data_IF_339776764210
#
_entry.id   IF_339776764210
#
_cell.length_a   1.000
_cell.length_b   1.000
_cell.length_c   1.000
_cell.angle_alpha   90.00
_cell.angle_beta   90.00
_cell.angle_gamma   90.00
#
_symmetry.space_group_name_H-M   'P 1'
#
loop_
_entity.id
_entity.type
_entity.pdbx_description
1 polymer ?
#
# COMPACT_ATOMS: atom_id res chain seq x y z
N UNK A 1 -3.78 28.92 6.47
CA UNK A 1 -2.79 29.21 5.14
C UNK A 1 -3.31 28.24 4.14
N UNK A 2 -3.31 28.73 3.00
CA UNK A 2 -4.14 28.30 2.03
C UNK A 2 -3.42 27.85 0.57
N UNK A 3 -2.82 26.49 0.41
CA UNK A 3 -1.81 26.03 -0.43
C UNK A 3 -3.10 25.66 -1.87
N UNK A 4 -3.22 26.37 -2.60
CA UNK A 4 -3.48 25.91 -4.13
C UNK A 4 -2.73 25.38 -4.70
N UNK A 5 -2.71 24.10 -5.14
CA UNK A 5 -1.90 23.45 -6.08
C UNK A 5 -2.08 23.72 -7.64
N UNK A 6 -1.19 24.52 -8.30
CA UNK A 6 -1.01 24.48 -9.80
C UNK A 6 -0.67 23.26 -10.52
N UNK A 7 -0.97 23.13 -11.44
CA UNK A 7 -0.57 22.16 -12.32
C UNK A 7 -0.13 22.69 -13.16
N UNK A 8 1.04 22.64 -13.71
CA UNK A 8 1.45 23.20 -15.21
C UNK A 8 3.23 22.54 -15.24
N UNK A 9 3.58 21.68 -15.48
CA UNK A 9 4.32 21.68 -17.25
C UNK A 9 5.00 20.58 -17.48
N UNK A 10 5.34 21.25 -18.89
CA UNK A 10 5.19 19.92 -20.48
C UNK A 10 6.39 20.34 -20.49
N UNK A 11 7.25 18.47 -20.37
CA UNK A 11 8.29 17.91 -20.89
C UNK A 11 8.27 18.27 -22.38
N UNK A 12 9.01 19.71 -22.97
CA UNK A 12 9.57 19.73 -24.94
C UNK A 12 10.57 18.36 -24.53
N UNK A 13 10.42 17.60 -26.08
CA UNK A 13 11.31 16.93 -26.54
C UNK A 13 12.14 17.93 -27.72
N UNK A 14 13.70 17.33 -26.88
CA UNK A 14 14.19 18.80 -28.29
C UNK A 14 15.18 17.27 -28.91
N UNK A 15 15.14 17.09 -30.27
CA UNK A 15 15.93 16.51 -31.37
C UNK A 15 16.36 17.50 -31.34
N UNK A 16 17.58 16.29 -32.38
CA UNK A 16 18.86 17.08 -33.80
C UNK A 16 19.69 17.14 -32.75
N UNK A 17 21.37 16.43 -33.35
CA UNK A 17 22.13 17.15 -34.68
C UNK A 17 22.31 15.94 -35.09
N UNK A 18 23.19 15.73 -36.41
CA UNK A 18 23.79 14.96 -36.80
C UNK A 18 25.07 15.21 -37.33
N UNK A 19 26.02 14.39 -37.67
CA UNK A 19 27.27 14.25 -38.51
C UNK A 19 28.21 15.10 -38.31
N UNK A 20 29.39 14.41 -38.57
CA UNK A 20 30.62 15.01 -38.69
C UNK A 20 31.76 14.08 -39.37
N UNK A 21 31.38 13.13 -40.58
CA UNK A 21 32.45 12.72 -41.26
C UNK A 21 33.79 13.36 -42.04
N UNK A 22 34.87 13.50 -41.69
CA UNK A 22 36.54 13.52 -42.31
C UNK A 22 37.39 12.83 -42.41
N UNK A 23 37.98 12.84 -43.62
CA UNK A 23 38.50 11.81 -44.09
C UNK A 23 39.84 11.23 -44.23
N UNK A 24 40.73 10.30 -44.39
CA UNK A 24 41.85 9.65 -44.95
C UNK A 24 43.12 10.64 -44.93
N UNK A 25 44.01 9.81 -44.69
CA UNK A 25 45.54 9.58 -45.00
C UNK A 25 46.15 8.74 -45.18
N UNK A 26 46.65 8.31 -46.13
CA UNK A 26 47.39 6.64 -46.54
C UNK A 26 48.58 6.76 -46.47
N UNK A 27 49.39 5.72 -45.85
CA UNK A 27 50.52 5.58 -46.25
C UNK A 27 50.97 3.92 -46.71
N UNK A 28 51.41 4.08 -48.02
CA UNK A 28 51.41 2.26 -48.41
C UNK A 28 52.73 1.86 -47.88
N UNK A 29 52.54 0.55 -47.65
CA UNK A 29 53.52 -0.13 -47.11
C UNK A 29 53.53 -1.50 -47.95
N UNK A 30 53.67 -1.60 -49.49
CA UNK A 30 54.34 -2.61 -49.78
C UNK A 30 55.86 -3.32 -49.52
N UNK A 31 55.14 -4.33 -48.76
CA UNK A 31 56.21 -5.54 -49.47
C UNK A 31 56.11 -7.29 -48.46
N UNK A 32 56.12 -8.18 -49.33
CA UNK A 32 56.43 -9.23 -49.23
C UNK A 32 55.93 -10.08 -47.73
N UNK A 33 54.32 -10.70 -48.67
CA UNK A 33 53.92 -11.75 -48.07
C UNK A 33 53.40 -12.48 -48.78
N UNK A 34 54.58 -13.36 -50.40
CA UNK A 34 54.00 -14.19 -51.10
C UNK A 34 53.93 -15.92 -50.98
N UNK A 35 54.88 -16.03 -50.05
CA UNK A 35 55.28 -17.35 -49.78
C UNK A 35 54.05 -18.10 -48.44
N UNK A 36 53.79 -16.92 -47.57
CA UNK A 36 53.53 -18.23 -46.78
C UNK A 36 51.86 -18.26 -46.54
N UNK A 37 51.25 -17.62 -47.40
CA UNK A 37 50.10 -17.63 -47.65
C UNK A 37 49.19 -18.58 -47.64
N UNK A 38 49.89 -19.79 -48.51
CA UNK A 38 49.65 -21.49 -49.09
C UNK A 38 49.95 -22.48 -48.17
N UNK A 39 50.38 -22.43 -46.95
CA UNK A 39 50.33 -22.79 -45.79
C UNK A 39 48.94 -22.63 -44.68
N UNK A 40 48.38 -21.72 -44.35
CA UNK A 40 47.74 -21.29 -43.11
C UNK A 40 46.46 -21.89 -44.14
N UNK A 41 46.00 -21.73 -45.30
CA UNK A 41 44.90 -22.18 -45.35
C UNK A 41 44.11 -23.11 -45.31
N UNK A 42 45.31 -24.62 -45.34
CA UNK A 42 44.88 -25.58 -44.93
C UNK A 42 44.56 -26.07 -43.39
N UNK A 43 45.49 -25.21 -42.42
CA UNK A 43 44.67 -25.06 -41.45
C UNK A 43 43.33 -24.44 -41.05
N UNK A 44 43.38 -23.25 -41.58
CA UNK A 44 41.88 -23.17 -41.43
C UNK A 44 40.64 -23.48 -41.64
N UNK A 45 40.66 -24.97 -42.61
CA UNK A 45 39.34 -25.70 -42.76
C UNK A 45 39.11 -26.16 -41.44
N UNK A 46 39.85 -26.89 -40.36
CA UNK A 46 39.49 -27.69 -39.32
C UNK A 46 39.28 -26.77 -38.12
N UNK A 47 40.01 -25.71 -37.81
CA UNK A 47 39.42 -24.80 -37.14
C UNK A 47 37.73 -23.92 -37.33
N UNK A 48 37.26 -23.73 -38.48
CA UNK A 48 36.25 -22.69 -38.17
C UNK A 48 34.98 -24.05 -38.05
N UNK A 49 35.42 -25.52 -38.13
CA UNK A 49 33.83 -26.37 -37.43
C UNK A 49 33.95 -26.84 -35.84
N UNK A 50 35.58 -27.05 -35.48
CA UNK A 50 36.20 -26.61 -33.95
C UNK A 50 35.04 -25.68 -33.79
N UNK A 51 35.23 -24.39 -33.63
CA UNK A 51 35.12 -23.14 -33.41
C UNK A 51 33.38 -22.90 -33.23
N UNK A 52 32.95 -23.25 -34.46
CA UNK A 52 31.07 -23.44 -34.25
C UNK A 52 30.88 -24.66 -33.29
N UNK A 53 31.27 -25.65 -33.51
CA UNK A 53 31.17 -26.96 -32.34
C UNK A 53 31.23 -26.12 -30.64
N UNK A 54 32.03 -25.60 -30.45
CA UNK A 54 32.34 -24.57 -28.95
C UNK A 54 31.44 -24.04 -28.92
N UNK A 55 30.92 -22.52 -29.78
CA UNK A 55 29.79 -21.85 -29.41
C UNK A 55 28.96 -23.03 -29.19
N UNK A 56 28.32 -23.80 -30.26
CA UNK A 56 27.04 -24.29 -30.02
C UNK A 56 26.70 -25.28 -28.85
N UNK A 57 27.85 -25.99 -28.55
CA UNK A 57 28.06 -26.42 -27.59
C UNK A 57 27.50 -25.84 -25.80
N UNK A 58 28.21 -24.91 -26.09
CA UNK A 58 28.46 -23.36 -24.62
C UNK A 58 26.96 -22.86 -25.09
N UNK A 59 26.23 -22.77 -25.78
CA UNK A 59 25.39 -21.91 -26.05
C UNK A 59 24.06 -22.92 -25.65
N UNK A 60 24.31 -24.34 -26.01
CA UNK A 60 23.36 -25.59 -25.33
C UNK A 60 23.60 -25.48 -23.88
N UNK A 61 24.71 -25.09 -23.29
CA UNK A 61 25.20 -25.40 -22.09
C UNK A 61 24.34 -24.18 -21.08
N UNK A 62 24.74 -22.83 -21.54
CA UNK A 62 23.95 -21.84 -20.68
C UNK A 62 22.51 -22.32 -21.22
N UNK A 63 22.24 -22.17 -22.07
CA UNK A 63 20.52 -22.75 -22.27
C UNK A 63 20.12 -23.19 -21.25
N UNK A 64 20.57 -24.88 -21.33
CA UNK A 64 19.90 -25.82 -19.92
C UNK A 64 20.52 -24.65 -18.84
N UNK A 65 21.56 -24.67 -18.30
CA UNK A 65 21.83 -23.74 -17.20
C UNK A 65 20.49 -22.69 -16.92
N UNK A 66 20.35 -21.66 -18.10
CA UNK A 66 19.18 -20.89 -17.72
C UNK A 66 18.01 -21.08 -17.22
N UNK A 67 17.86 -22.66 -18.16
CA UNK A 67 16.59 -23.41 -17.81
C UNK A 67 16.60 -24.19 -16.56
N UNK A 68 17.59 -24.56 -16.10
CA UNK A 68 17.35 -25.43 -14.73
C UNK A 68 17.24 -24.33 -13.84
N UNK A 69 17.94 -23.07 -13.53
CA UNK A 69 17.84 -22.31 -13.18
C UNK A 69 16.16 -21.20 -12.78
N UNK A 70 15.93 -20.82 -14.18
CA UNK A 70 14.29 -20.88 -14.11
C UNK A 70 13.32 -21.77 -13.13
N UNK A 71 13.50 -23.27 -13.58
CA UNK A 71 12.70 -24.74 -13.23
C UNK A 71 13.39 -24.20 -11.33
N UNK A 72 14.48 -23.83 -10.93
CA UNK A 72 14.48 -23.94 -9.41
C UNK A 72 13.75 -22.81 -8.85
N UNK A 73 13.60 -21.78 -9.52
CA UNK A 73 12.87 -20.33 -8.99
C UNK A 73 12.17 -20.36 -8.90
N UNK A 74 11.09 -21.32 -9.99
CA UNK A 74 9.75 -21.68 -10.11
C UNK A 74 9.44 -22.21 -8.84
N UNK A 75 10.21 -23.42 -8.50
CA UNK A 75 10.22 -24.43 -7.32
C UNK A 75 10.36 -23.92 -6.35
N UNK A 76 11.13 -22.53 -5.73
CA UNK A 76 11.34 -22.32 -4.54
C UNK A 76 10.46 -21.08 -4.41
N UNK A 77 9.94 -20.34 -5.32
CA UNK A 77 8.64 -19.81 -5.30
C UNK A 77 7.22 -20.33 -5.36
N UNK A 78 7.14 -21.48 -5.60
CA UNK A 78 5.94 -22.39 -5.18
C UNK A 78 5.56 -22.50 -3.85
N UNK A 79 7.53 -23.03 -3.33
CA UNK A 79 7.58 -23.48 -1.64
C UNK A 79 7.04 -22.80 -0.84
N UNK A 80 7.62 -21.49 -1.46
CA UNK A 80 7.40 -19.94 -0.80
C UNK A 80 5.92 -19.75 -0.74
N UNK A 81 5.74 -19.86 -1.45
CA UNK A 81 3.87 -19.37 -1.53
C UNK A 81 2.87 -20.59 -1.00
N UNK A 82 3.52 -21.60 -1.27
CA UNK A 82 2.58 -22.69 -0.36
C UNK A 82 2.83 -22.30 1.66
N UNK A 83 4.16 -21.92 1.90
CA UNK A 83 4.80 -21.83 2.96
C UNK A 83 3.56 -20.38 3.65
N UNK A 84 3.83 -19.19 2.91
CA UNK A 84 3.12 -18.11 3.05
C UNK A 84 1.54 -18.27 3.33
N UNK A 85 1.16 -19.15 1.76
CA UNK A 85 -0.63 -19.13 2.73
C UNK A 85 -1.07 -20.02 3.84
N UNK A 86 -0.01 -21.16 4.54
CA UNK A 86 -0.42 -21.77 5.43
C UNK A 86 -0.36 -21.08 6.49
N UNK A 87 0.27 -19.43 6.58
CA UNK A 87 0.69 -18.98 7.69
C UNK A 87 -0.60 -17.74 7.74
N UNK A 88 -1.78 -18.30 6.68
CA UNK A 88 -3.04 -17.34 6.56
C UNK A 88 -4.57 -18.13 6.73
N UNK A 89 -5.04 -17.49 7.99
CA UNK A 89 -6.48 -18.31 8.01
C UNK A 89 -7.87 -17.59 7.81
N UNK A 90 -8.57 -17.98 8.15
CA UNK A 90 -9.92 -17.60 8.03
C UNK A 90 -10.65 -17.83 9.32
N UNK A 91 -11.10 -16.77 9.91
CA UNK A 91 -11.66 -16.93 11.23
C UNK A 91 -13.26 -17.72 11.12
N UNK A 92 -13.81 -18.36 12.40
CA UNK A 92 -15.52 -18.23 11.56
C UNK A 92 -16.26 -17.20 11.71
N UNK A 93 -15.98 -15.35 11.99
CA UNK A 93 -16.99 -14.75 11.74
C UNK A 93 -16.12 -14.20 10.19
N UNK A 94 -15.11 -14.91 9.09
CA UNK A 94 -14.65 -14.69 7.58
C UNK A 94 -13.68 -13.41 8.17
N UNK A 95 -12.77 -12.74 9.28
CA UNK A 95 -11.88 -12.32 9.47
C UNK A 95 -10.90 -13.17 9.12
N UNK A 96 -9.81 -12.83 8.25
CA UNK A 96 -8.88 -12.49 7.87
C UNK A 96 -7.70 -12.60 9.24
N UNK A 97 -7.09 -13.97 9.61
CA UNK A 97 -5.96 -14.10 11.04
C UNK A 97 -4.74 -14.40 9.86
N UNK A 98 -3.37 -13.67 10.43
CA UNK A 98 -2.27 -14.55 10.43
C UNK A 98 -1.34 -14.48 10.99
N UNK A 99 -0.89 -15.49 10.83
CA UNK A 99 0.46 -15.69 11.79
C UNK A 99 1.72 -15.80 10.95
N UNK A 100 2.87 -14.93 12.00
CA UNK A 100 4.12 -14.34 11.54
C UNK A 100 4.84 -15.79 11.56
N UNK A 101 6.17 -15.68 10.28
CA UNK A 101 6.85 -16.60 9.88
C UNK A 101 7.72 -16.82 10.96
N UNK A 102 8.05 -15.57 12.25
CA UNK A 102 8.92 -15.41 13.05
C UNK A 102 8.47 -14.80 14.30
N UNK A 103 8.81 -14.45 15.58
CA UNK A 103 8.72 -13.63 16.42
C UNK A 103 9.45 -12.52 16.19
N UNK A 104 8.78 -11.33 16.34
CA UNK A 104 9.28 -10.00 16.09
C UNK A 104 9.80 -9.52 17.47
N UNK A 105 10.92 -8.98 17.37
CA UNK A 105 11.98 -8.79 18.29
C UNK A 105 12.28 -7.21 18.37
N UNK A 106 13.10 -6.55 19.71
CA UNK A 106 12.93 -5.06 20.04
C UNK A 106 14.60 -4.37 18.78
N UNK A 107 15.56 -5.44 18.77
CA UNK A 107 16.26 -5.40 17.71
C UNK A 107 15.85 -5.39 15.94
N UNK A 108 14.65 -5.65 15.57
CA UNK A 108 14.27 -6.00 14.57
C UNK A 108 14.41 -4.17 13.85
N UNK A 109 14.75 -4.20 12.61
CA UNK A 109 15.05 -3.24 11.86
C UNK A 109 13.63 -3.20 10.84
N UNK A 110 13.61 -1.55 10.48
CA UNK A 110 12.41 -1.75 9.71
C UNK A 110 11.79 -2.64 8.59
N UNK A 111 13.51 -2.47 7.79
CA UNK A 111 13.25 -3.87 6.28
C UNK A 111 13.39 -5.19 6.68
N UNK A 112 13.76 -5.73 8.19
CA UNK A 112 13.18 -6.63 8.69
C UNK A 112 11.43 -7.24 8.99
N UNK A 113 10.99 -5.82 9.50
CA UNK A 113 9.51 -5.91 10.20
C UNK A 113 8.85 -6.06 8.58
N UNK A 114 9.19 -5.02 7.65
CA UNK A 114 8.23 -5.46 5.90
C UNK A 114 8.81 -6.99 5.34
N UNK A 115 9.74 -7.44 6.09
CA UNK A 115 9.71 -8.72 5.15
C UNK A 115 8.98 -9.98 6.04
N UNK A 116 8.91 -9.98 7.36
CA UNK A 116 7.60 -10.50 8.02
C UNK A 116 6.35 -10.31 7.74
N UNK A 117 6.14 -9.11 7.55
CA UNK A 117 4.56 -8.85 7.76
C UNK A 117 3.92 -8.62 6.39
N UNK A 118 4.48 -8.16 4.85
CA UNK A 118 4.13 -7.54 4.09
C UNK A 118 3.79 -8.63 3.11
N UNK A 119 4.00 -9.91 2.94
CA UNK A 119 4.19 -11.31 2.40
C UNK A 119 2.86 -11.98 2.71
N UNK A 120 2.85 -12.38 3.96
CA UNK A 120 1.62 -12.90 4.72
C UNK A 120 0.34 -11.91 4.22
N UNK A 121 0.66 -10.70 4.75
CA UNK A 121 -0.85 -10.16 4.19
C UNK A 121 -0.94 -10.29 2.97
N UNK A 122 -0.35 -10.14 1.82
CA UNK A 122 -0.20 -10.08 0.42
C UNK A 122 -0.81 -11.51 0.30
N UNK A 123 -0.38 -12.50 0.95
CA UNK A 123 -1.28 -14.08 0.06
C UNK A 123 -2.58 -13.42 0.78
N UNK A 124 -2.78 -12.62 2.23
CA UNK A 124 -4.23 -13.22 3.02
C UNK A 124 -5.27 -12.08 1.89
N UNK A 125 -4.83 -10.95 1.34
CA UNK A 125 -5.43 -10.49 0.23
C UNK A 125 -5.67 -11.44 -0.67
N UNK A 126 -4.96 -11.67 -1.59
CA UNK A 126 -5.15 -13.03 -2.63
C UNK A 126 -6.07 -13.71 -2.21
N UNK A 127 -6.21 -14.41 -1.06
CA UNK A 127 -6.91 -15.58 -0.34
C UNK A 127 -8.46 -14.81 -0.30
N UNK A 128 -8.86 -13.54 -0.14
CA UNK A 128 -9.71 -12.40 0.13
C UNK A 128 -10.26 -11.91 -1.40
N UNK A 129 -9.64 -12.64 -2.21
CA UNK A 129 -10.06 -12.41 -4.00
C UNK A 129 -11.50 -13.74 -4.01
N UNK A 130 -11.28 -15.00 -3.28
CA UNK A 130 -12.35 -16.26 -3.78
C UNK A 130 -13.63 -15.19 -3.45
N UNK A 131 -13.93 -14.35 -2.82
CA UNK A 131 -15.17 -13.89 -2.19
C UNK A 131 -15.66 -13.25 -3.23
N UNK A 132 -15.28 -12.60 -4.55
CA UNK A 132 -15.20 -11.94 -5.54
C UNK A 132 -15.86 -12.58 -6.61
N UNK A 133 -17.09 -13.46 -6.48
CA UNK A 133 -17.22 -14.55 -7.61
C UNK A 133 -18.38 -14.17 -8.37
N UNK A 134 -19.15 -14.57 -9.28
CA UNK A 134 -20.22 -14.71 -9.64
C UNK A 134 -21.78 -14.34 -9.01
N UNK A 135 -21.71 -14.62 -8.07
CA UNK A 135 -22.46 -14.88 -6.53
C UNK A 135 -22.51 -13.98 -5.91
N UNK A 136 -21.19 -12.94 -5.74
CA UNK A 136 -20.73 -12.03 -4.82
C UNK A 136 -22.37 -10.95 -4.10
N UNK A 137 -22.46 -10.98 -3.01
CA UNK A 137 -23.56 -9.87 -2.52
C UNK A 137 -22.49 -8.77 -1.22
N UNK A 138 -23.04 -7.66 -2.07
CA UNK A 138 -22.64 -6.17 -1.22
C UNK A 138 -22.29 -6.90 0.69
N UNK A 139 -22.94 -7.48 1.36
CA UNK A 139 -22.74 -7.63 2.69
C UNK A 139 -21.24 -8.91 2.33
N UNK A 140 -21.05 -9.30 1.30
CA UNK A 140 -19.81 -10.45 1.85
C UNK A 140 -18.74 -10.00 1.59
N UNK A 141 -18.58 -9.08 0.71
CA UNK A 141 -17.46 -7.77 0.39
C UNK A 141 -16.31 -7.60 1.55
N UNK A 142 -16.93 -7.16 3.04
CA UNK A 142 -16.88 -6.50 4.41
C UNK A 142 -15.40 -6.53 4.48
N UNK A 143 -14.97 -8.52 5.16
CA UNK A 143 -14.23 -8.80 5.46
C UNK A 143 -12.69 -8.75 4.48
N UNK A 144 -13.25 -8.89 3.27
CA UNK A 144 -12.37 -9.27 1.74
C UNK A 144 -11.64 -7.48 1.28
N UNK A 145 -12.47 -6.61 1.74
CA UNK A 145 -12.45 -5.11 1.79
C UNK A 145 -10.88 -4.49 2.80
N UNK A 146 -11.56 -5.13 4.43
CA UNK A 146 -10.81 -4.95 4.86
C UNK A 146 -9.50 -5.80 5.22
N UNK A 147 -9.29 -7.07 4.56
CA UNK A 147 -7.74 -7.18 3.92
C UNK A 147 -7.27 -6.86 3.13
N UNK A 148 -7.60 -5.93 1.94
CA UNK A 148 -7.16 -5.50 1.06
C UNK A 148 -6.85 -4.08 1.50
N UNK A 149 -7.70 -3.40 2.55
CA UNK A 149 -7.17 -1.91 3.67
C UNK A 149 -5.68 -2.34 4.34
N UNK A 150 -5.49 -3.58 4.55
CA UNK A 150 -4.76 -3.72 5.70
C UNK A 150 -3.80 -3.59 4.81
N UNK A 151 -3.41 -4.46 3.98
CA UNK A 151 -2.34 -4.90 3.02
C UNK A 151 -1.65 -3.66 1.86
N UNK A 152 -2.47 -2.76 1.92
CA UNK A 152 -2.65 -1.59 1.34
C UNK A 152 -1.52 -0.70 2.04
N UNK A 153 -2.31 -0.06 3.57
CA UNK A 153 -1.76 0.34 4.29
C UNK A 153 -0.25 0.02 4.96
N UNK A 154 -0.06 -1.44 5.05
CA UNK A 154 1.11 -1.91 5.21
C UNK A 154 2.21 -1.70 4.00
N UNK A 155 1.79 -1.35 2.92
CA UNK A 155 2.62 -1.29 1.86
C UNK A 155 2.66 0.35 2.07
N UNK A 156 1.62 1.00 2.52
CA UNK A 156 1.99 2.91 2.38
C UNK A 156 2.66 3.02 3.70
N UNK A 157 2.98 1.77 5.17
CA UNK A 157 4.02 1.86 5.75
C UNK A 157 5.30 2.14 5.63
N UNK A 158 5.46 0.85 5.26
CA UNK A 158 6.96 0.03 4.90
C UNK A 158 7.14 0.69 3.45
N UNK A 159 6.73 1.73 2.67
CA UNK A 159 7.18 1.80 1.41
C UNK A 159 8.79 2.62 1.28
N UNK A 160 9.33 3.15 2.23
CA UNK A 160 10.47 3.61 2.30
C UNK A 160 11.87 1.91 1.89
N UNK A 161 11.26 1.19 2.25
CA UNK A 161 12.44 -0.22 2.30
C UNK A 161 11.85 -0.57 0.67
N UNK A 162 11.16 -0.14 0.02
CA UNK A 162 10.73 -1.13 -1.34
C UNK A 162 11.14 -0.24 -2.90
N UNK A 163 12.21 -0.51 -3.63
CA UNK A 163 12.48 0.70 -4.38
C UNK A 163 11.59 0.78 -5.61
N UNK A 164 11.59 2.12 -5.87
CA UNK A 164 10.51 2.23 -7.25
C UNK A 164 10.69 2.05 -8.56
N UNK A 165 11.97 1.91 -8.56
CA UNK A 165 13.35 1.60 -9.58
C UNK A 165 12.65 0.34 -11.22
N UNK A 166 11.81 0.01 -10.40
CA UNK A 166 10.79 -1.02 -11.90
C UNK A 166 9.61 -0.81 -11.71
N UNK A 167 8.76 0.30 -10.64
CA UNK A 167 7.55 0.72 -11.15
C UNK A 167 6.84 -0.22 -10.37
N UNK A 168 7.23 -1.33 -9.60
CA UNK A 168 6.53 -2.51 -9.51
C UNK A 168 5.91 -1.86 -7.77
N UNK A 169 6.21 -0.86 -7.00
CA UNK A 169 5.23 -0.39 -5.87
C UNK A 169 4.47 0.17 -6.60
N UNK A 170 3.98 1.36 -7.44
CA UNK A 170 3.55 2.17 -7.82
C UNK A 170 2.32 1.55 -8.37
N UNK A 171 3.09 0.39 -9.01
CA UNK A 171 1.48 -0.24 -10.22
C UNK A 171 1.00 -1.29 -8.50
N UNK A 172 1.67 -2.08 -7.99
CA UNK A 172 0.74 -2.26 -7.00
C UNK A 172 -0.13 -2.09 -6.11
N UNK A 173 0.72 -0.72 -5.65
CA UNK A 173 -0.08 0.07 -4.87
C UNK A 173 -1.72 0.76 -5.20
N UNK A 174 -1.35 1.34 -6.97
CA UNK A 174 -2.72 1.45 -7.38
C UNK A 174 -3.37 0.24 -7.66
N UNK A 175 -2.60 -0.57 -7.67
CA UNK A 175 -4.39 -1.65 -7.93
C UNK A 175 -4.69 -2.15 -6.41
N UNK A 176 -3.96 -1.94 -5.66
CA UNK A 176 -4.77 -1.92 -4.34
C UNK A 176 -5.87 -0.75 -4.00
N UNK A 177 -5.57 0.32 -4.19
CA UNK A 177 -6.46 1.56 -4.17
C UNK A 177 -7.59 1.25 -4.70
N UNK A 178 -7.52 0.92 -6.26
CA UNK A 178 -8.80 0.39 -7.17
C UNK A 178 -9.49 -0.22 -6.20
N UNK A 179 -8.71 -1.77 -5.82
CA UNK A 179 -9.76 -2.87 -5.53
C UNK A 179 -10.48 -2.20 -3.88
N UNK A 180 -9.99 -1.49 -3.53
CA UNK A 180 -10.35 -0.88 -1.80
C UNK A 180 -11.27 -0.22 -2.24
N UNK A 181 -11.37 0.74 -3.64
CA UNK A 181 -12.29 1.81 -3.79
C UNK A 181 -14.01 1.06 -4.21
N UNK A 182 -13.72 -0.13 -5.34
CA UNK A 182 -14.34 -0.62 -6.09
C UNK A 182 -14.94 -1.60 -5.34
N UNK A 183 -14.59 -2.69 -4.15
CA UNK A 183 -15.50 -2.90 -3.82
C UNK A 183 -15.76 -2.54 -2.45
N UNK A 184 -15.41 -0.96 -1.72
CA UNK A 184 -15.71 -0.36 -0.84
C UNK A 184 -17.51 0.16 -1.55
N UNK A 185 -17.12 0.54 -2.94
CA UNK A 185 -18.94 1.14 -3.82
C UNK A 185 -20.00 -0.12 -3.76
N UNK A 186 -18.91 -1.22 -3.91
CA UNK A 186 -19.71 -2.53 -3.48
C UNK A 186 -20.70 -3.00 -2.79
N UNK A 187 -19.89 -2.49 -1.78
CA UNK A 187 -20.38 -2.86 -0.60
C UNK A 187 -21.28 -2.03 0.23
N UNK A 188 -21.17 -0.33 -0.19
CA UNK A 188 -22.26 0.63 -0.03
C UNK A 188 -23.27 0.68 -0.31
N UNK A 189 -23.55 -0.83 -1.36
CA UNK A 189 -25.10 -1.20 -1.53
C UNK A 189 -25.41 -2.21 -0.25
N UNK A 190 -24.97 -2.30 0.79
CA UNK A 190 -25.59 -2.86 1.64
C UNK A 190 -26.01 -2.17 2.79
N UNK A 191 -25.48 -0.89 2.84
CA UNK A 191 -25.80 -0.43 4.02
C UNK A 191 -27.41 0.26 3.69
N UNK A 192 -27.98 0.05 5.16
CA UNK A 192 -29.58 0.05 4.93
C UNK A 192 -30.64 1.35 4.73
N UNK A 193 -29.88 2.17 4.24
CA UNK A 193 -30.24 3.77 4.09
C UNK A 193 -30.05 3.88 2.94
N UNK A 194 -30.05 3.16 2.37
CA UNK A 194 -28.92 3.02 0.56
C UNK A 194 -30.44 2.26 -0.44
N UNK A 195 -31.37 2.89 -1.26
CA UNK A 195 -32.14 2.00 -2.11
C UNK A 195 -32.13 1.98 -3.43
N UNK A 196 -30.98 0.56 -3.79
CA UNK A 196 -30.78 0.65 -5.34
C UNK A 196 -31.28 -0.17 -6.30
N UNK A 197 -31.37 0.72 -7.55
CA UNK A 197 -31.79 -1.00 -8.23
C UNK A 197 -31.03 -1.74 -8.55
N UNK A 198 -31.65 -2.58 -9.41
CA UNK A 198 -30.71 -4.07 -9.86
C UNK A 198 -29.86 -3.66 -10.87
N UNK A 199 -29.77 -2.56 -11.46
CA UNK A 199 -29.17 -1.94 -12.80
C UNK A 199 -27.92 -1.48 -11.85
N UNK A 200 -27.91 -0.61 -11.01
CA UNK A 200 -26.32 -0.21 -10.10
C UNK A 200 -25.37 -1.00 -9.56
N UNK A 201 -26.55 -2.47 -9.15
CA UNK A 201 -26.12 -3.95 -8.63
C UNK A 201 -25.12 -4.04 -9.30
N UNK A 202 -25.93 -4.72 -10.29
CA UNK A 202 -25.28 -5.53 -11.99
C UNK A 202 -23.76 -4.33 -11.94
N UNK A 203 -24.22 -3.41 -12.45
CA UNK A 203 -22.82 -2.22 -12.67
C UNK A 203 -21.32 -2.40 -11.67
N UNK A 204 -22.12 -2.54 -10.29
CA UNK A 204 -20.72 -2.12 -9.27
C UNK A 204 -20.39 -3.84 -8.49
N UNK A 205 -21.18 -4.95 -9.20
CA UNK A 205 -20.51 -5.90 -9.05
C UNK A 205 -19.57 -6.36 -10.37
N UNK A 206 -19.87 -5.71 -11.48
CA UNK A 206 -19.76 -6.51 -12.50
C UNK A 206 -17.83 -5.59 -12.69
N UNK A 207 -18.27 -4.19 -12.20
CA UNK A 207 -16.65 -3.37 -12.25
C UNK A 207 -15.53 -4.05 -10.92
N UNK A 208 -16.23 -5.25 -9.74
CA UNK A 208 -15.32 -5.48 -8.79
C UNK A 208 -15.00 -6.73 -9.42
N UNK A 209 -15.99 -7.20 -10.22
CA UNK A 209 -14.99 -8.86 -11.00
C UNK A 209 -14.01 -8.47 -11.78
N UNK A 210 -14.56 -7.41 -13.01
CA UNK A 210 -13.48 -7.25 -13.62
C UNK A 210 -11.86 -6.70 -13.11
N UNK A 211 -12.46 -6.06 -11.97
CA UNK A 211 -10.83 -5.89 -11.74
C UNK A 211 -10.46 -6.83 -11.20
N UNK A 212 -11.12 -7.74 -10.07
CA UNK A 212 -10.72 -8.82 -9.43
C UNK A 212 -9.74 -9.75 -10.59
N UNK A 213 -10.32 -10.25 -12.30
CA UNK A 213 -8.94 -10.43 -13.33
C UNK A 213 -8.30 -10.14 -13.60
N UNK A 214 -8.37 -8.20 -13.46
CA UNK A 214 -6.86 -7.70 -13.96
C UNK A 214 -6.03 -7.68 -13.14
N UNK A 215 -5.99 -7.56 -11.69
CA UNK A 215 -5.69 -8.07 -10.51
C UNK A 215 -4.52 -9.41 -10.57
N UNK A 216 -5.64 -10.27 -10.40
CA UNK A 216 -5.38 -11.55 -10.81
C UNK A 216 -4.18 -11.85 -11.75
N UNK A 217 -4.30 -11.62 -13.15
CA UNK A 217 -3.46 -11.39 -14.09
C UNK A 217 -2.74 -10.87 -14.45
N UNK A 218 -2.35 -9.39 -13.22
CA UNK A 218 -1.51 -8.51 -13.22
C UNK A 218 -0.15 -9.39 -11.89
N UNK A 219 -1.16 -10.00 -11.04
CA UNK A 219 -0.17 -10.90 -10.21
C UNK A 219 0.52 -12.26 -10.32
N UNK A 220 -0.05 -13.19 -11.58
CA UNK A 220 0.54 -14.44 -12.36
C UNK A 220 1.36 -13.96 -12.98
N UNK A 221 0.93 -13.09 -13.86
CA UNK A 221 2.16 -12.94 -14.95
C UNK A 221 3.63 -12.38 -14.15
N UNK A 222 3.48 -11.97 -13.01
CA UNK A 222 4.59 -11.10 -12.44
C UNK A 222 4.67 -12.21 -11.24
N UNK A 223 4.97 -13.10 -11.24
CA UNK A 223 5.76 -13.78 -10.28
C UNK A 223 6.81 -13.08 -9.70
N UNK A 224 7.19 -12.04 -9.71
CA UNK A 224 8.17 -11.50 -9.08
C UNK A 224 7.51 -10.41 -8.11
N UNK A 225 6.48 -10.25 -8.03
CA UNK A 225 5.52 -9.63 -7.06
C UNK A 225 5.46 -9.49 -5.58
N UNK A 226 5.72 -11.58 -5.35
CA UNK A 226 6.26 -12.32 -4.00
C UNK A 226 7.62 -12.03 -3.69
N UNK A 227 8.08 -12.36 -4.57
CA UNK A 227 9.95 -12.05 -4.74
C UNK A 227 10.25 -11.08 -4.49
N UNK A 228 9.71 -9.69 -5.04
CA UNK A 228 9.79 -8.38 -4.71
C UNK A 228 9.73 -7.97 -3.41
N UNK A 229 8.35 -8.81 -3.16
CA UNK A 229 7.87 -8.12 -1.38
C UNK A 229 8.92 -8.98 0.04
N UNK A 230 9.31 -9.64 -0.75
CA UNK A 230 10.34 -10.53 0.36
C UNK A 230 11.78 -9.93 0.53
N UNK A 231 11.71 -8.85 -0.56
CA UNK A 231 13.55 -8.44 -0.56
C UNK A 231 13.27 -6.71 -0.24
N UNK A 232 12.52 -6.63 1.15
CA UNK A 232 13.07 -5.17 1.21
C UNK A 232 14.23 -5.03 1.20
N UNK A 233 15.43 -3.78 1.23
CA UNK A 233 15.88 -3.12 0.73
C UNK A 233 16.74 -2.51 1.77
N UNK A 234 17.84 -3.25 3.31
CA UNK A 234 18.18 -3.25 4.41
C UNK A 234 19.09 -1.21 3.94
N UNK A 235 19.07 -0.87 3.23
CA UNK A 235 19.29 0.76 2.90
C UNK A 235 18.69 1.41 2.42
N UNK A 236 17.47 0.85 2.27
CA UNK A 236 16.79 1.89 1.33
C UNK A 236 15.39 2.68 2.05
N UNK A 237 16.00 3.83 1.83
CA UNK A 237 14.44 4.72 2.02
C UNK A 237 13.89 5.67 1.37
N UNK A 238 13.33 5.00 0.43
CA UNK A 238 12.39 5.98 -0.55
C UNK A 238 11.33 6.22 -0.56
N UNK A 239 11.29 7.17 -1.56
CA UNK A 239 10.40 8.72 -1.31
C UNK A 239 9.63 7.83 -2.82
N UNK A 240 7.53 7.85 -2.34
CA UNK A 240 7.45 7.13 -3.63
C UNK A 240 6.14 8.29 -3.72
N UNK A 241 5.76 8.96 -4.99
CA UNK A 241 4.81 9.94 -5.28
C UNK A 241 3.60 9.08 -5.31
N UNK A 242 2.95 7.98 -4.72
CA UNK A 242 2.11 7.49 -4.77
C UNK A 242 1.16 7.15 -3.36
N UNK A 243 2.25 7.21 -2.85
CA UNK A 243 1.97 6.64 -1.02
C UNK A 243 0.65 7.59 -0.57
N UNK A 244 0.29 6.80 0.14
CA UNK A 244 -1.23 8.06 1.02
C UNK A 244 -0.54 8.64 1.99
N UNK A 245 -1.16 10.00 1.49
CA UNK A 245 -0.66 11.01 2.48
C UNK A 245 -0.67 11.14 4.43
N UNK A 246 -2.14 10.06 4.41
CA UNK A 246 -1.91 9.48 5.99
C UNK A 246 -0.70 8.98 6.41
N UNK A 247 0.36 8.29 5.73
CA UNK A 247 1.52 7.61 6.25
C UNK A 247 3.00 8.60 6.26
N UNK A 248 3.90 8.94 5.48
CA UNK A 248 5.06 9.13 5.11
C UNK A 248 5.10 10.95 4.97
N UNK A 249 3.57 11.17 4.85
CA UNK A 249 3.65 12.31 4.24
C UNK A 249 3.99 13.97 5.42
N UNK A 250 4.94 14.53 4.99
CA UNK A 250 4.95 15.49 5.92
C UNK A 250 6.27 15.11 7.20
N UNK A 251 6.76 13.91 7.38
CA UNK A 251 7.90 13.41 7.75
C UNK A 251 9.05 14.20 6.82
N UNK A 252 9.95 14.86 8.24
CA UNK A 252 11.18 15.92 7.36
C UNK A 252 12.37 14.21 6.50
N UNK A 253 12.08 13.45 7.17
CA UNK A 253 12.89 11.64 5.81
C UNK A 253 11.53 11.22 6.15
N UNK A 254 11.84 9.83 5.45
CA UNK A 254 11.31 8.43 5.24
C UNK A 254 12.31 7.68 6.11
N UNK A 255 11.91 6.45 7.33
CA UNK A 255 12.73 5.37 7.29
C UNK A 255 13.51 4.95 6.93
N UNK A 256 14.80 4.82 7.48
CA UNK A 256 15.83 3.77 5.98
C UNK A 256 15.67 2.29 6.58
N UNK A 257 15.66 1.51 5.96
CA UNK A 257 15.59 -0.13 5.88
C UNK A 257 16.19 -0.62 7.48
N UNK A 258 17.18 0.30 7.76
CA UNK A 258 17.96 -0.59 8.72
C UNK A 258 18.34 0.65 10.14
N UNK A 259 16.97 1.37 9.83
CA UNK A 259 16.59 1.77 11.01
C UNK A 259 15.82 0.64 12.12
N UNK A 260 15.78 1.47 13.15
CA UNK A 260 14.77 0.16 14.17
C UNK A 260 13.36 0.50 13.83
N UNK A 261 13.14 -0.85 13.89
CA UNK A 261 11.44 -0.62 13.67
C UNK A 261 10.69 -0.03 14.46
N UNK A 262 10.77 -0.42 15.73
CA UNK A 262 10.16 0.65 16.95
C UNK A 262 10.54 1.64 16.83
N UNK A 263 11.46 2.52 16.52
CA UNK A 263 11.39 4.07 15.95
C UNK A 263 10.68 4.50 15.21
N UNK A 264 10.94 3.86 14.09
CA UNK A 264 10.41 4.64 12.76
C UNK A 264 9.15 4.17 13.09
N UNK A 265 8.00 3.52 13.62
CA UNK A 265 6.74 3.13 13.82
C UNK A 265 6.17 4.37 14.94
N UNK A 266 7.27 4.29 15.59
CA UNK A 266 6.35 5.54 16.80
C UNK A 266 6.60 6.91 16.06
N UNK A 267 7.71 7.21 14.91
CA UNK A 267 7.40 8.49 14.29
C UNK A 267 5.97 8.54 13.95
N UNK A 268 5.79 7.28 12.57
CA UNK A 268 4.92 6.99 11.89
C UNK A 268 3.36 7.76 12.30
N UNK A 269 3.18 6.90 13.59
CA UNK A 269 2.20 6.77 14.69
C UNK A 269 2.09 8.64 15.68
N UNK A 270 3.70 9.46 15.69
CA UNK A 270 3.32 10.80 16.48
C UNK A 270 2.54 11.60 15.20
N UNK A 271 3.40 11.39 14.25
CA UNK A 271 2.87 12.29 12.73
C UNK A 271 1.17 12.12 12.50
N UNK A 272 0.79 10.52 12.71
CA UNK A 272 -0.72 10.50 12.36
C UNK A 272 -1.41 11.27 13.99
N UNK A 273 -1.42 10.66 14.44
CA UNK A 273 -2.02 11.45 16.09
C UNK A 273 -1.87 13.36 15.62
N UNK A 274 -0.44 13.66 15.47
CA UNK A 274 -0.35 15.11 15.51
C UNK A 274 -1.15 15.84 13.85
N UNK A 275 -1.30 15.11 12.66
CA UNK A 275 -2.24 15.28 11.74
C UNK A 275 -3.53 15.41 12.51
N UNK A 276 -3.99 13.99 12.81
CA UNK A 276 -5.55 13.87 13.61
C UNK A 276 -5.83 14.88 14.33
N UNK A 277 -4.95 15.92 15.12
CA UNK A 277 -5.15 16.74 16.09
C UNK A 277 -5.98 17.96 15.36
N UNK A 278 -4.64 18.32 14.27
CA UNK A 278 -4.75 19.14 13.27
C UNK A 278 -6.48 19.12 12.83
N UNK A 279 -6.37 18.48 12.10
CA UNK A 279 -8.06 17.86 11.58
C UNK A 279 -8.86 18.16 12.92
N UNK A 280 -8.83 17.53 14.17
CA UNK A 280 -10.05 17.81 15.17
C UNK A 280 -9.46 19.64 15.67
N UNK A 281 -8.57 19.92 15.68
CA UNK A 281 -8.49 21.48 15.52
C UNK A 281 -9.61 22.48 15.13
N UNK A 282 -9.50 22.04 13.39
CA UNK A 282 -10.27 22.72 12.48
C UNK A 282 -11.81 22.58 12.51
N UNK A 283 -12.10 21.18 12.58
CA UNK A 283 -13.87 20.45 12.67
C UNK A 283 -14.34 21.07 13.81
N UNK A 284 -13.66 20.91 14.79
CA UNK A 284 -14.27 21.65 15.89
C UNK A 284 -15.02 23.03 15.92
N UNK A 285 -14.43 23.87 15.03
CA UNK A 285 -15.20 25.27 14.73
C UNK A 285 -16.15 24.98 13.46
N UNK A 286 -16.54 24.01 13.13
CA UNK A 286 -17.48 23.98 12.50
C UNK A 286 -19.15 24.10 12.89
N UNK A 287 -19.71 25.36 12.95
CA UNK A 287 -21.29 25.00 13.21
C UNK A 287 -22.29 23.93 12.59
N UNK A 288 -21.65 24.07 11.65
CA UNK A 288 -22.75 22.84 10.47
C UNK A 288 -21.77 22.41 9.45
N UNK A 289 -21.96 20.65 9.12
CA UNK A 289 -21.15 20.21 8.61
C UNK A 289 -21.71 19.48 7.31
N UNK A 290 -22.94 20.14 6.95
CA UNK A 290 -23.37 19.62 5.54
C UNK A 290 -22.64 20.37 4.40
N UNK A 291 -21.44 21.36 4.35
CA UNK A 291 -20.63 21.25 3.31
C UNK A 291 -19.60 20.23 2.74
N UNK A 292 -19.52 20.20 1.49
CA UNK A 292 -18.52 19.22 0.99
C UNK A 292 -16.66 19.56 1.67
N UNK A 293 -16.64 20.91 1.98
CA UNK A 293 -15.66 21.07 2.07
C UNK A 293 -14.89 20.20 3.86
N UNK A 294 -16.24 20.83 4.70
CA UNK A 294 -16.22 20.25 6.00
C UNK A 294 -16.57 18.89 6.13
N UNK A 295 -17.11 18.36 5.25
CA UNK A 295 -16.77 16.90 5.28
C UNK A 295 -15.31 16.05 4.96
N UNK A 296 -15.04 16.94 3.87
CA UNK A 296 -13.65 16.29 3.81
C UNK A 296 -12.74 15.80 4.80
N UNK A 297 -12.81 16.86 5.50
CA UNK A 297 -11.93 17.76 6.77
C UNK A 297 -12.09 16.48 7.93
N UNK A 298 -13.50 16.73 8.26
CA UNK A 298 -14.07 14.90 9.30
C UNK A 298 -13.74 13.49 8.57
N UNK A 299 -13.56 13.71 7.11
CA UNK A 299 -13.49 12.57 7.26
C UNK A 299 -11.95 11.86 6.95
N UNK A 300 -10.73 13.34 6.58
CA UNK A 300 -9.69 12.97 6.64
C UNK A 300 -9.38 13.03 8.57
N UNK A 301 -9.69 13.68 9.57
CA UNK A 301 -9.53 13.05 10.68
C UNK A 301 -10.08 11.78 11.15
N UNK A 302 -10.79 11.33 10.89
CA UNK A 302 -11.38 9.84 10.66
C UNK A 302 -10.30 8.97 9.90
N UNK A 303 -9.86 9.62 8.93
CA UNK A 303 -8.46 8.37 8.22
C UNK A 303 -7.62 8.07 8.94
N UNK A 304 -7.30 9.35 9.74
CA UNK A 304 -5.96 9.62 10.71
C UNK A 304 -6.41 8.85 11.60
N UNK A 305 -6.99 8.72 12.70
CA UNK A 305 -8.10 7.83 13.83
C UNK A 305 -7.65 6.11 13.34
N UNK A 306 -8.28 6.29 11.99
CA UNK A 306 -7.96 4.51 11.47
C UNK A 306 -6.59 4.38 11.39
N UNK A 307 -6.00 4.95 10.47
CA UNK A 307 -4.65 4.38 9.96
C UNK A 307 -3.91 4.27 11.13
N UNK A 308 -3.72 5.47 12.34
CA UNK A 308 -3.60 4.98 13.99
C UNK A 308 -3.75 3.60 14.33
N UNK A 309 -4.96 3.68 14.60
CA UNK A 309 -6.05 2.30 14.89
C UNK A 309 -5.18 0.94 14.72
N UNK A 310 -5.39 1.27 13.24
CA UNK A 310 -5.12 -0.44 12.29
C UNK A 310 -3.68 -0.88 12.60
N UNK A 311 -2.36 0.35 12.51
CA UNK A 311 -1.52 0.06 12.99
C UNK A 311 -1.32 0.20 14.76
N UNK A 312 -2.00 0.18 15.24
CA UNK A 312 -1.66 0.03 16.93
C UNK A 312 -2.29 -1.13 16.78
N UNK A 313 -3.23 -1.77 15.99
CA UNK A 313 -3.42 -3.39 16.06
C UNK A 313 -3.04 -4.17 15.72
N UNK A 314 -2.33 -4.25 14.66
CA UNK A 314 -1.09 -4.66 13.59
C UNK A 314 0.23 -4.55 15.09
N UNK A 315 1.30 -3.64 15.42
CA UNK A 315 2.03 -3.26 15.71
C UNK A 315 2.31 -2.86 17.24
N UNK A 316 0.82 -2.82 17.84
CA UNK A 316 0.73 -2.64 19.21
C UNK A 316 1.58 -2.65 20.37
N UNK A 317 2.25 -4.23 19.95
CA UNK A 317 3.07 -4.54 20.83
C UNK A 317 4.71 -4.01 20.65
N UNK A 318 4.83 -3.57 19.35
CA UNK A 318 5.94 -2.50 18.93
C UNK A 318 5.88 -0.98 19.69
N UNK A 319 4.97 -0.88 18.87
CA UNK A 319 4.73 1.13 19.17
C UNK A 319 4.43 0.92 20.92
N UNK A 320 4.16 0.20 21.77
CA UNK A 320 3.59 0.02 23.16
C UNK A 320 4.40 -1.15 23.95
N UNK A 321 5.38 -1.62 24.13
CA UNK A 321 6.25 -2.06 24.83
C UNK A 321 5.76 -2.00 26.23
N UNK A 322 5.81 -3.65 27.27
CA UNK A 322 5.00 -3.51 28.49
C UNK A 322 5.81 -2.34 29.42
N UNK A 323 7.28 -1.97 29.11
CA UNK A 323 8.09 -0.88 29.77
C UNK A 323 7.37 0.54 29.32
N UNK A 324 7.19 0.75 28.59
CA UNK A 324 6.52 2.07 28.36
C UNK A 324 4.92 1.77 29.15
N UNK A 325 4.37 0.98 28.63
CA UNK A 325 2.92 0.50 29.61
C UNK A 325 2.80 0.92 31.05
N UNK A 326 3.73 -0.14 31.68
CA UNK A 326 4.07 0.40 32.74
C UNK A 326 4.41 1.85 33.81
N UNK A 327 4.86 2.81 32.61
CA UNK A 327 5.37 3.80 33.09
C UNK A 327 4.51 5.05 33.14
N UNK A 328 3.49 4.51 31.94
CA UNK A 328 2.53 5.42 31.48
C UNK A 328 1.08 5.20 32.31
N UNK A 329 1.20 4.01 32.56
CA UNK A 329 -0.18 3.08 33.11
C UNK A 329 -0.80 2.36 32.20
N UNK A 330 -0.87 1.30 31.70
CA UNK A 330 -1.44 0.67 30.92
C UNK A 330 -3.00 1.03 30.85
N UNK A 331 -3.80 1.43 31.97
CA UNK A 331 -5.06 1.74 32.00
C UNK A 331 -5.24 3.13 31.24
N UNK A 332 -4.24 3.95 31.15
CA UNK A 332 -4.53 5.34 31.01
C UNK A 332 -4.26 5.22 29.27
N UNK A 333 -3.36 4.65 28.20
CA UNK A 333 -3.28 3.70 26.56
C UNK A 333 -4.58 3.50 26.47
N UNK A 334 -5.03 2.48 27.17
CA UNK A 334 -6.32 1.85 27.22
C UNK A 334 -7.33 2.60 27.19
N UNK A 335 -7.74 3.65 27.64
CA UNK A 335 -8.61 4.20 27.87
C UNK A 335 -8.54 5.45 26.63
N UNK A 336 -7.23 6.24 26.55
CA UNK A 336 -7.15 6.72 25.04
C UNK A 336 -7.34 5.88 24.05
N UNK A 337 -7.09 4.70 23.95
CA UNK A 337 -7.23 3.88 22.34
C UNK A 337 -9.01 3.48 22.36
N UNK A 338 -9.52 3.65 23.65
CA UNK A 338 -10.77 3.35 23.77
C UNK A 338 -11.41 4.73 22.81
N UNK A 339 -11.16 5.87 23.54
CA UNK A 339 -11.56 7.12 23.22
C UNK A 339 -11.56 6.82 21.69
N UNK A 340 -10.53 7.22 21.19
CA UNK A 340 -9.97 7.43 19.61
C UNK A 340 -10.86 6.11 18.97
N UNK A 341 -11.09 4.92 19.39
CA UNK A 341 -12.01 4.03 18.88
C UNK A 341 -13.43 4.52 18.66
N UNK A 342 -13.81 5.47 19.60
CA UNK A 342 -15.53 5.85 19.69
C UNK A 342 -15.49 6.54 18.79
N UNK A 343 -14.48 7.55 19.01
CA UNK A 343 -14.44 8.87 17.49
C UNK A 343 -15.03 8.16 16.29
N UNK A 344 -13.76 7.23 16.19
CA UNK A 344 -13.74 7.02 14.64
C UNK A 344 -15.27 6.24 14.49
N UNK A 345 -15.76 5.47 15.00
CA UNK A 345 -17.12 5.06 15.07
C UNK A 345 -18.21 6.03 14.95
N UNK A 346 -18.55 7.08 16.08
CA UNK A 346 -19.27 8.03 15.86
C UNK A 346 -19.20 8.74 14.20
N UNK A 347 -17.98 8.94 13.68
CA UNK A 347 -17.89 9.28 12.84
C UNK A 347 -18.34 8.73 11.21
N UNK A 348 -17.72 7.23 11.73
CA UNK A 348 -18.38 6.06 10.46
C UNK A 348 -20.07 6.32 10.33
N UNK A 349 -20.56 6.35 11.54
CA UNK A 349 -22.10 6.47 11.24
C UNK A 349 -22.52 7.69 10.76
N UNK A 350 -21.73 9.06 11.08
CA UNK A 350 -21.99 10.05 10.09
C UNK A 350 -21.59 10.00 8.96
N UNK A 351 -20.79 9.61 8.18
CA UNK A 351 -20.64 9.45 7.25
C UNK A 351 -21.33 8.45 6.34
N UNK A 352 -22.04 7.53 6.95
CA UNK A 352 -22.47 6.62 6.12
C UNK A 352 -24.11 7.04 5.72
N UNK A 353 -24.46 7.84 6.72
CA UNK A 353 -25.87 9.21 6.94
C UNK A 353 -25.42 10.25 5.40
N UNK A 354 -23.93 10.10 5.28
CA UNK A 354 -23.59 11.74 4.19
C UNK A 354 -23.24 10.76 2.98
N UNK A 355 -23.15 9.69 2.80
CA UNK A 355 -22.98 8.92 1.56
C UNK A 355 -24.59 8.34 1.54
N UNK A 356 -25.42 7.97 2.08
CA UNK A 356 -26.76 7.45 1.78
C UNK A 356 -27.59 9.65 1.34
N UNK A 357 -27.33 10.60 1.87
CA UNK A 357 -27.20 11.90 1.41
C UNK A 357 -27.01 11.89 0.01
N UNK A 358 -26.02 12.08 -0.40
CA UNK A 358 -25.25 12.06 -1.92
C UNK A 358 -26.19 11.37 -2.81
N UNK A 359 -26.26 10.06 -2.63
CA UNK A 359 -26.93 9.09 -3.07
C UNK A 359 -28.28 9.28 -3.38
N UNK A 360 -29.34 9.65 -2.64
CA UNK A 360 -30.59 10.22 -2.60
C UNK A 360 -30.69 11.32 -3.31
N UNK A 361 -29.66 12.82 -3.20
CA UNK A 361 -29.36 13.81 -4.15
C UNK A 361 -29.51 13.78 -5.60
N UNK A 362 -29.41 12.32 -6.21
CA UNK A 362 -29.37 11.63 -7.84
C UNK A 362 -31.14 11.90 -7.98
N UNK A 363 -31.83 11.35 -7.01
CA UNK A 363 -33.35 10.72 -7.50
C UNK A 363 -34.01 12.36 -7.00
N UNK A 364 -34.68 12.29 -7.83
CA UNK A 364 -36.01 13.86 -7.53
C UNK A 364 -37.18 13.41 -7.19
N UNK A 365 -37.62 12.07 -6.73
CA UNK A 365 -38.53 11.98 -5.86
C UNK A 365 -38.09 11.70 -4.45
N UNK A 366 -36.93 11.88 -4.09
CA UNK A 366 -36.64 11.22 -2.78
C UNK A 366 -35.62 12.76 -2.00
N UNK A 367 -36.70 13.87 -1.91
CA UNK A 367 -36.34 15.39 -1.89
C UNK A 367 -36.40 15.35 -0.11
N UNK A 368 -37.68 14.56 0.56
CA UNK A 368 -38.22 14.28 1.92
C UNK A 368 -37.03 13.95 2.40
N UNK A 369 -36.61 12.48 2.06
CA UNK A 369 -35.64 11.27 2.63
C UNK A 369 -34.13 13.00 2.55
N UNK A 370 -33.94 13.28 1.82
CA UNK A 370 -32.57 14.09 1.80
C UNK A 370 -32.72 14.89 3.34
N UNK A 371 -33.66 15.78 2.87
CA UNK A 371 -34.02 16.38 4.31
C UNK A 371 -33.79 15.75 5.64
N UNK A 372 -34.66 14.71 5.83
CA UNK A 372 -34.30 13.80 7.06
C UNK A 372 -33.05 13.24 7.48
N UNK A 373 -32.23 12.93 6.22
CA UNK A 373 -31.00 12.83 6.12
C UNK A 373 -30.10 13.88 6.77
N UNK A 374 -30.09 15.51 6.13
CA UNK A 374 -29.59 16.70 6.56
C UNK A 374 -29.39 16.94 7.71
N UNK A 375 -30.55 16.73 8.45
CA UNK A 375 -31.18 17.02 9.75
C UNK A 375 -30.42 15.99 10.50
N UNK A 376 -30.57 14.63 10.36
CA UNK A 376 -29.64 13.72 10.80
C UNK A 376 -28.47 14.18 10.95
N UNK A 377 -27.50 14.21 9.74
CA UNK A 377 -26.42 14.62 10.12
C UNK A 377 -26.03 16.00 11.09
N UNK A 378 -26.53 16.91 11.17
CA UNK A 378 -26.37 18.04 11.74
C UNK A 378 -26.83 17.50 13.13
N UNK A 379 -27.61 16.34 13.70
CA UNK A 379 -28.16 16.02 14.81
C UNK A 379 -26.78 14.97 15.30
N UNK A 380 -26.22 14.21 14.65
CA UNK A 380 -25.12 13.65 15.23
C UNK A 380 -23.68 14.09 14.90
N UNK A 381 -23.39 14.94 14.07
CA UNK A 381 -22.49 16.15 14.17
C UNK A 381 -22.40 17.00 15.76
N UNK A 382 -23.51 17.25 16.24
CA UNK A 382 -23.60 18.03 17.44
C UNK A 382 -23.30 16.66 18.42
N UNK A 383 -23.73 15.77 18.18
CA UNK A 383 -23.56 14.67 19.14
C UNK A 383 -22.03 14.48 19.39
N UNK A 384 -21.72 14.72 18.01
CA UNK A 384 -20.13 13.97 18.03
C UNK A 384 -19.35 15.39 19.04
N UNK A 385 -19.38 16.72 18.50
CA UNK A 385 -19.13 17.80 19.51
C UNK A 385 -19.23 17.68 20.90
N UNK A 386 -20.17 17.53 21.29
CA UNK A 386 -20.36 17.45 22.74
C UNK A 386 -19.64 16.26 23.28
N UNK A 387 -19.60 14.89 22.34
CA UNK A 387 -18.58 13.84 23.24
C UNK A 387 -17.63 14.39 23.16
N UNK A 388 -17.38 14.66 22.10
CA UNK A 388 -15.38 15.34 22.09
C UNK A 388 -14.84 16.13 23.54
N UNK A 389 -15.71 17.01 23.66
CA UNK A 389 -15.33 17.58 24.76
C UNK A 389 -15.49 17.02 26.20
N UNK A 390 -16.81 16.06 26.07
CA UNK A 390 -16.72 15.52 27.36
C UNK A 390 -15.89 14.49 27.77
N UNK A 391 -15.29 14.14 26.62
CA UNK A 391 -14.50 12.94 26.76
C UNK A 391 -13.15 13.08 26.18
N UNK A 392 -12.52 14.61 26.46
CA UNK A 392 -11.15 15.51 26.18
C UNK A 392 -10.55 14.96 25.31
N UNK A 393 -11.04 14.45 23.98
CA UNK A 393 -10.51 13.56 22.72
C UNK A 393 -9.46 14.43 22.42
N UNK A 394 -9.18 15.59 22.62
CA UNK A 394 -7.85 16.20 22.02
C UNK A 394 -6.56 15.86 22.98
N UNK A 395 -7.05 15.85 24.14
CA UNK A 395 -6.00 15.31 25.48
C UNK A 395 -5.74 13.68 25.33
N UNK A 396 -6.52 12.67 25.08
CA UNK A 396 -6.34 11.66 24.24
C UNK A 396 -5.63 11.66 22.98
N UNK A 397 -5.37 12.06 22.03
CA UNK A 397 -4.42 12.04 21.13
C UNK A 397 -3.31 12.45 21.78
N UNK A 398 -3.18 13.57 22.54
CA UNK A 398 -2.39 14.17 22.92
C UNK A 398 -0.93 12.67 24.31
N UNK A 399 -2.09 12.61 24.92
CA UNK A 399 -1.60 11.27 25.68
C UNK A 399 -0.64 10.08 25.35
N UNK A 400 -1.20 9.96 24.11
CA UNK A 400 -0.68 8.88 23.22
C UNK A 400 0.42 9.00 22.59
N UNK A 401 0.40 10.37 21.63
CA UNK A 401 1.50 11.58 20.81
C UNK A 401 3.32 11.51 21.66
N UNK A 402 2.86 12.08 23.07
CA UNK A 402 3.52 11.99 24.30
C UNK A 402 4.22 10.83 24.65
N UNK A 403 3.18 9.62 24.80
CA UNK A 403 3.87 8.48 24.97
C UNK A 403 4.77 7.60 24.08
N UNK A 404 4.54 8.14 22.75
CA UNK A 404 5.31 7.30 21.98
C UNK A 404 6.70 8.42 21.22
N UNK A 405 6.38 9.51 21.79
CA UNK A 405 7.61 10.41 21.45
C UNK A 405 8.86 10.37 22.65
N UNK A 406 8.12 10.21 23.92
CA UNK A 406 9.30 10.35 24.93
C UNK A 406 10.41 9.06 25.37
N UNK A 407 9.86 7.88 24.51
CA UNK A 407 10.77 6.70 24.47
C UNK A 407 12.27 7.40 23.16
N UNK A 408 11.89 8.56 22.25
CA UNK A 408 13.41 8.73 22.12
C UNK A 408 14.60 9.53 22.76
N UNK A 409 14.02 10.08 23.85
CA UNK A 409 14.93 11.18 25.14
C UNK A 409 15.86 9.71 25.67
N UNK A 410 15.45 9.03 26.12
CA UNK A 410 15.99 7.69 27.05
C UNK A 410 16.88 7.04 26.66
N UNK A 411 17.38 7.41 25.01
CA UNK A 411 18.97 7.39 24.78
C UNK A 411 19.73 8.03 24.25
#
# INVERSE_FOLDING_TARGET
MTRTFESGDSYQRTDETTALIAPSNGAEKKSSEGLEYRSIKKKRGFLMPLLVGIIMVTAVSMAVLLYRHQVERKRASESARSYLQSLVGVSHSGKYVVTYPRNITKTDTFADLAKVMIPVWFEASLLSLSVFDDSVNPSDVHNARKCLLTTRDLLDAFSPVYTNRTRVWDRLRRQYKQGYEIAGSFQDLHDGNVTYDKHLWHKRRDALLVWRHQFEAFVERRNFIRTYLLHPSADGCYTHKEVSHLFWAGADRPPCGNDLARSSLQQLAVLQLNNALDYLNVILGYNKVLSREHQLEYHNFRKELRSFLDEYKLFGFVLFPSAIMDELGKEEVSAAIHTLKKSRKLLGKLNDHWEAFNLNRKKESEKEAQAKLADRIEEEWMIFKTWCQDKNLAGAIQTLAHALAADECTK
#
